data_IF_922792697271
#
_entry.id   IF_922792697271
#
_cell.length_a   1.000
_cell.length_b   1.000
_cell.length_c   1.000
_cell.angle_alpha   90.00
_cell.angle_beta   90.00
_cell.angle_gamma   90.00
#
_symmetry.space_group_name_H-M   'P 1'
#
loop_
_entity.id
_entity.type
_entity.pdbx_description
1 polymer ?
#
# COMPACT_ATOMS: atom_id res chain seq x y z
N UNK A 1 39.81 -18.46 -10.29
CA UNK A 1 38.16 -18.40 -10.96
C UNK A 1 37.37 -19.93 -10.55
N UNK A 2 37.98 -20.87 -11.04
CA UNK A 2 37.04 -22.12 -11.15
C UNK A 2 37.38 -22.11 -9.52
N UNK A 3 37.87 -22.29 -8.94
CA UNK A 3 37.98 -22.96 -7.38
C UNK A 3 36.99 -21.53 -6.68
N UNK A 4 36.75 -20.74 -6.74
CA UNK A 4 36.03 -19.57 -6.22
C UNK A 4 34.02 -20.25 -6.75
N UNK A 5 34.03 -20.17 -8.13
CA UNK A 5 32.97 -20.55 -8.30
C UNK A 5 31.93 -21.92 -7.95
N UNK A 6 33.45 -23.00 -7.96
CA UNK A 6 32.57 -24.06 -7.48
C UNK A 6 32.66 -24.04 -5.95
N UNK A 7 33.40 -23.11 -5.19
CA UNK A 7 32.57 -23.26 -3.75
C UNK A 7 31.65 -22.40 -3.53
N UNK A 8 31.14 -21.13 -4.62
CA UNK A 8 29.96 -20.73 -4.56
C UNK A 8 28.63 -21.98 -4.57
N UNK A 9 28.82 -22.62 -5.78
CA UNK A 9 27.92 -23.73 -5.81
C UNK A 9 27.78 -24.38 -5.05
N UNK A 10 28.87 -25.35 -4.40
CA UNK A 10 28.82 -26.20 -3.14
C UNK A 10 27.98 -25.35 -1.89
N UNK A 11 28.34 -24.35 -1.73
CA UNK A 11 27.76 -23.71 -0.41
C UNK A 11 26.05 -23.51 -0.65
N UNK A 12 25.86 -22.76 -1.75
CA UNK A 12 24.67 -22.73 -2.65
C UNK A 12 23.35 -23.84 -2.51
N UNK A 13 24.14 -25.19 -3.31
CA UNK A 13 23.81 -26.24 -2.86
C UNK A 13 23.38 -27.12 -1.70
N UNK A 14 24.50 -27.11 -0.84
CA UNK A 14 24.05 -27.66 0.69
C UNK A 14 22.98 -26.72 1.11
N UNK A 15 23.06 -25.53 1.20
CA UNK A 15 21.55 -24.18 1.59
C UNK A 15 20.78 -24.76 1.38
N UNK A 16 20.38 -25.03 -0.41
CA UNK A 16 19.10 -25.24 -1.02
C UNK A 16 18.44 -26.87 -0.45
N UNK A 17 19.68 -28.30 -0.52
CA UNK A 17 19.23 -29.37 -0.09
C UNK A 17 18.67 -29.62 1.51
N UNK A 18 19.60 -28.89 2.47
CA UNK A 18 19.08 -28.06 3.95
C UNK A 18 17.67 -27.90 3.82
N UNK A 19 17.27 -26.96 3.15
CA UNK A 19 15.96 -26.37 3.02
C UNK A 19 14.94 -27.49 2.39
N UNK A 20 14.88 -27.80 1.64
CA UNK A 20 14.55 -28.90 1.19
C UNK A 20 13.90 -30.14 1.52
N UNK A 21 14.92 -30.51 2.74
CA UNK A 21 15.04 -31.56 3.70
C UNK A 21 14.40 -31.42 5.46
N UNK A 22 14.23 -29.82 5.31
CA UNK A 22 13.58 -29.36 6.25
C UNK A 22 12.31 -29.05 5.86
N UNK A 23 11.62 -29.08 5.05
CA UNK A 23 10.55 -28.99 4.39
C UNK A 23 9.61 -30.57 4.22
N UNK A 24 10.73 -31.49 3.84
CA UNK A 24 10.46 -32.97 3.58
C UNK A 24 10.16 -33.73 5.09
N UNK A 25 10.83 -33.10 6.31
CA UNK A 25 10.81 -33.59 7.75
C UNK A 25 9.47 -32.79 8.22
N UNK A 26 8.85 -31.82 7.10
CA UNK A 26 7.46 -31.20 8.25
C UNK A 26 7.71 -30.94 9.18
N UNK A 27 9.13 -29.77 9.07
CA UNK A 27 9.56 -28.69 10.11
C UNK A 27 8.43 -27.59 9.78
N UNK A 28 7.65 -27.38 10.59
CA UNK A 28 6.70 -26.54 10.50
C UNK A 28 7.63 -25.41 10.53
N UNK A 29 7.58 -24.41 9.51
CA UNK A 29 8.34 -23.14 9.83
C UNK A 29 7.55 -22.66 11.01
N UNK A 30 8.54 -21.99 12.20
CA UNK A 30 8.31 -22.01 13.52
C UNK A 30 7.46 -20.72 13.13
N UNK A 31 6.18 -20.50 13.06
CA UNK A 31 5.81 -19.15 12.97
C UNK A 31 6.25 -18.58 13.73
N UNK A 32 7.26 -17.30 13.39
CA UNK A 32 7.49 -16.18 14.03
C UNK A 32 6.41 -15.30 14.86
N UNK A 33 6.04 -16.25 15.88
CA UNK A 33 4.70 -15.14 16.96
C UNK A 33 4.43 -14.01 15.83
N UNK A 34 3.63 -13.69 15.38
CA UNK A 34 3.54 -12.12 14.95
C UNK A 34 3.53 -11.50 16.07
N UNK A 35 4.29 -9.94 16.22
CA UNK A 35 3.88 -9.47 17.88
C UNK A 35 2.53 -9.03 18.32
N UNK A 36 1.52 -9.45 19.21
CA UNK A 36 0.44 -9.16 18.82
C UNK A 36 0.04 -7.86 18.48
N UNK A 37 -0.87 -7.86 17.78
CA UNK A 37 -1.86 -6.40 17.30
C UNK A 37 -1.62 -5.85 18.61
N UNK A 38 -1.02 -4.01 18.55
CA UNK A 38 -0.53 -2.86 19.09
C UNK A 38 -2.35 -3.33 20.14
N UNK A 39 -2.71 -3.06 20.92
CA UNK A 39 -3.44 -2.79 21.75
C UNK A 39 -4.37 -2.12 21.24
N UNK A 40 -5.75 -2.23 20.65
CA UNK A 40 -6.54 -1.38 20.10
C UNK A 40 -6.49 0.31 20.69
N UNK A 41 -5.99 1.07 19.99
CA UNK A 41 -5.60 2.41 20.61
C UNK A 41 -7.26 2.67 20.89
N UNK A 42 -7.23 3.17 22.17
CA UNK A 42 -8.43 3.52 22.63
C UNK A 42 -9.86 2.91 21.56
N UNK A 43 -10.80 2.37 22.31
CA UNK A 43 -11.97 2.37 22.11
C UNK A 43 -12.95 3.27 21.37
N UNK A 44 -11.83 4.32 20.60
CA UNK A 44 -12.91 5.38 19.50
C UNK A 44 -12.60 5.22 18.45
N UNK A 45 -13.90 4.62 17.94
CA UNK A 45 -14.02 4.25 16.63
C UNK A 45 -14.41 5.30 15.78
N UNK A 46 -12.88 6.32 15.10
CA UNK A 46 -13.21 7.90 14.74
C UNK A 46 -13.99 7.64 13.40
N UNK A 47 -14.26 6.72 12.71
CA UNK A 47 -15.68 6.51 11.98
C UNK A 47 -16.95 7.06 12.61
N UNK A 48 -17.47 6.47 13.50
CA UNK A 48 -18.21 6.65 14.18
C UNK A 48 -18.43 8.39 14.94
N UNK A 49 -17.33 8.60 15.03
CA UNK A 49 -17.47 10.03 15.88
C UNK A 49 -17.43 11.49 14.51
N UNK A 50 -17.39 10.94 12.93
CA UNK A 50 -17.60 11.76 11.94
C UNK A 50 -19.11 12.31 12.01
N UNK A 51 -19.69 13.28 11.43
CA UNK A 51 -20.72 13.95 11.53
C UNK A 51 -21.13 13.93 9.94
N UNK A 52 -21.31 12.68 9.70
CA UNK A 52 -21.87 12.25 8.34
C UNK A 52 -22.85 13.45 7.01
N UNK A 53 -23.28 14.47 8.28
CA UNK A 53 -24.57 15.14 7.50
C UNK A 53 -24.17 16.88 6.95
N UNK A 54 -22.76 16.72 7.19
CA UNK A 54 -21.89 17.81 6.35
C UNK A 54 -21.84 18.27 5.17
N UNK A 55 -22.52 18.88 4.52
CA UNK A 55 -22.68 18.80 3.35
C UNK A 55 -22.23 20.25 3.02
N UNK A 56 -21.84 20.65 1.65
CA UNK A 56 -21.39 21.86 1.13
C UNK A 56 -22.58 22.21 -0.29
N UNK A 57 -22.51 23.75 -0.31
CA UNK A 57 -23.40 23.57 -1.56
C UNK A 57 -22.73 23.24 -2.84
N UNK A 58 -23.51 22.81 -3.71
CA UNK A 58 -22.64 22.87 -5.26
C UNK A 58 -21.65 23.54 -5.80
N UNK A 59 -22.35 25.48 -5.58
CA UNK A 59 -21.56 26.34 -5.96
C UNK A 59 -20.14 26.59 -5.42
N UNK A 60 -19.90 26.61 -3.94
CA UNK A 60 -19.48 26.65 -3.14
C UNK A 60 -18.55 25.39 -3.29
N UNK A 61 -18.51 24.13 -3.98
CA UNK A 61 -18.10 22.90 -3.50
C UNK A 61 -17.22 23.13 -5.46
N UNK A 62 -17.84 23.71 -6.07
CA UNK A 62 -17.31 23.48 -7.73
C UNK A 62 -16.30 24.75 -7.66
N UNK A 63 -16.47 25.85 -6.97
CA UNK A 63 -15.54 27.06 -6.34
C UNK A 63 -14.44 26.30 -5.55
N UNK A 64 -14.45 25.68 -4.81
CA UNK A 64 -12.87 25.48 -3.48
C UNK A 64 -12.41 24.61 -4.45
N UNK A 65 -13.10 23.03 -5.24
CA UNK A 65 -12.69 22.04 -6.13
C UNK A 65 -11.62 23.00 -7.26
N UNK A 66 -12.00 23.59 -7.61
CA UNK A 66 -10.99 24.57 -8.79
C UNK A 66 -9.74 25.24 -8.46
N UNK A 67 -10.20 25.64 -7.18
CA UNK A 67 -9.10 26.39 -6.36
C UNK A 67 -8.13 25.38 -5.56
N UNK A 68 -8.23 24.28 -5.63
CA UNK A 68 -7.22 23.24 -5.21
C UNK A 68 -7.12 22.49 -6.06
N UNK A 69 -7.88 22.36 -7.07
CA UNK A 69 -6.99 21.34 -8.04
C UNK A 69 -6.29 22.57 -8.79
N UNK A 70 -6.30 23.38 -8.97
CA UNK A 70 -4.80 24.91 -9.88
C UNK A 70 -3.75 24.92 -8.25
N UNK A 71 -4.27 24.92 -7.21
CA UNK A 71 -2.72 24.61 -6.16
C UNK A 71 -1.85 23.72 -6.35
N UNK A 72 -2.61 22.04 -6.33
CA UNK A 72 -2.30 21.25 -6.66
C UNK A 72 -1.48 21.00 -7.72
N UNK A 73 -1.99 21.78 -9.05
CA UNK A 73 -1.54 21.47 -10.37
C UNK A 73 0.17 22.30 -10.24
N UNK A 74 0.16 23.55 -9.09
CA UNK A 74 1.47 24.51 -8.99
C UNK A 74 2.46 24.36 -7.79
N UNK A 75 1.75 22.87 -7.35
CA UNK A 75 2.49 22.22 -6.02
C UNK A 75 3.47 21.28 -7.03
N UNK A 76 3.00 20.32 -7.42
CA UNK A 76 3.44 19.62 -8.61
C UNK A 76 4.23 19.66 -9.35
N UNK A 77 3.95 21.30 -9.48
CA UNK A 77 5.04 22.13 -11.20
C UNK A 77 6.64 22.15 -9.78
N UNK A 78 6.90 22.63 -8.84
CA UNK A 78 7.41 23.09 -7.73
C UNK A 78 8.61 22.24 -7.93
N UNK A 79 9.47 22.66 -8.34
CA UNK A 79 11.39 22.29 -7.91
C UNK A 79 11.25 21.40 -6.72
N UNK A 80 11.03 21.92 -5.91
CA UNK A 80 10.88 21.16 -4.48
C UNK A 80 9.93 19.75 -4.61
N UNK A 81 8.74 19.55 -4.92
CA UNK A 81 8.31 18.54 -5.23
C UNK A 81 8.49 17.57 -6.72
N UNK A 82 9.72 17.89 -7.01
CA UNK A 82 10.08 17.05 -7.84
C UNK A 82 11.87 16.37 -6.91
N UNK A 83 11.81 16.65 -5.79
CA UNK A 83 12.93 15.70 -5.29
C UNK A 83 11.91 15.17 -4.46
N UNK A 84 10.46 14.74 -4.24
CA UNK A 84 9.71 13.80 -4.03
C UNK A 84 8.86 13.11 -4.56
N UNK A 85 8.53 12.20 -4.06
CA UNK A 85 7.42 11.24 -4.59
C UNK A 85 6.22 11.18 -3.82
N UNK A 86 5.18 11.05 -4.18
CA UNK A 86 3.51 10.76 -3.74
C UNK A 86 2.84 9.47 -3.48
N UNK A 87 2.79 9.11 -3.00
CA UNK A 87 1.41 8.01 -2.83
C UNK A 87 0.18 8.62 -2.34
N UNK A 88 -0.70 8.63 -2.82
CA UNK A 88 -2.00 8.49 -2.20
C UNK A 88 -2.41 7.04 -1.93
N UNK A 89 -3.47 7.25 -1.38
CA UNK A 89 -3.95 5.51 -0.72
C UNK A 89 -5.38 5.91 -0.66
N UNK A 90 -6.68 5.10 -1.58
CA UNK A 90 -7.97 5.35 -0.92
C UNK A 90 -8.53 4.25 -0.71
N UNK A 91 -8.80 3.92 0.38
CA UNK A 91 -9.87 2.93 1.09
C UNK A 91 -11.18 3.67 1.80
N UNK A 92 -12.20 2.47 1.90
CA UNK A 92 -13.28 2.82 2.07
C UNK A 92 -14.18 1.89 1.64
N UNK A 93 -15.52 1.90 2.50
CA UNK A 93 -16.73 0.89 1.47
C UNK A 93 -17.25 1.07 -0.08
N UNK A 94 -17.46 0.25 -0.48
CA UNK A 94 -17.86 0.52 -2.02
C UNK A 94 -18.52 1.71 -1.96
N UNK A 95 -18.98 2.05 -3.06
CA UNK A 95 -19.99 3.64 -3.39
C UNK A 95 -19.36 4.73 -2.80
N UNK A 96 -18.40 4.47 -1.64
CA UNK A 96 -17.94 5.32 -1.22
C UNK A 96 -17.04 6.71 -1.59
N UNK A 97 -17.40 6.80 -2.87
CA UNK A 97 -16.83 7.47 -3.92
C UNK A 97 -15.19 7.73 -4.47
N UNK A 98 -14.38 6.79 -3.90
CA UNK A 98 -12.95 6.37 -4.09
C UNK A 98 -12.84 6.94 -6.15
N UNK A 99 -13.47 6.52 -6.49
CA UNK A 99 -13.11 7.09 -7.97
C UNK A 99 -13.28 8.02 -8.84
N UNK A 100 -14.79 8.84 -8.17
CA UNK A 100 -14.92 10.16 -8.06
C UNK A 100 -13.81 10.94 -7.34
N UNK A 101 -13.27 10.43 -5.95
CA UNK A 101 -12.43 11.58 -5.84
C UNK A 101 -10.61 11.35 -6.36
N UNK A 102 -10.50 10.21 -6.70
CA UNK A 102 -9.31 10.14 -7.63
C UNK A 102 -9.77 10.81 -9.09
N UNK A 103 -10.93 10.58 -9.67
CA UNK A 103 -10.89 11.20 -10.60
C UNK A 103 -10.81 13.01 -10.73
N UNK A 104 -11.17 13.64 -9.17
CA UNK A 104 -11.14 14.88 -9.26
C UNK A 104 -9.38 15.34 -8.78
N UNK A 105 -8.66 14.44 -8.61
CA UNK A 105 -7.35 14.68 -8.27
C UNK A 105 -6.73 14.43 -9.35
N UNK A 106 -6.77 13.39 -10.04
CA UNK A 106 -6.28 13.65 -11.27
C UNK A 106 -6.38 14.48 -12.92
N UNK A 107 -7.64 14.70 -12.31
CA UNK A 107 -7.63 16.22 -12.95
C UNK A 107 -7.11 17.42 -12.94
N UNK A 108 -6.02 17.48 -12.10
CA UNK A 108 -5.04 18.28 -11.39
C UNK A 108 -3.79 18.32 -12.01
N UNK A 109 -3.46 17.13 -12.38
CA UNK A 109 -2.15 16.72 -12.46
C UNK A 109 -1.97 16.16 -14.11
N UNK A 110 -1.04 16.77 -14.54
CA UNK A 110 0.17 16.48 -15.41
C UNK A 110 0.13 14.39 -15.63
N UNK A 111 -0.69 14.19 -16.75
CA UNK A 111 -1.30 13.04 -17.05
C UNK A 111 0.69 11.94 -16.80
N UNK A 112 1.51 12.79 -17.56
CA UNK A 112 2.96 12.07 -17.78
C UNK A 112 3.03 12.03 -16.28
N UNK A 113 3.03 12.58 -15.20
CA UNK A 113 3.50 12.59 -14.15
C UNK A 113 3.10 11.63 -13.25
N UNK A 114 1.15 11.31 -12.99
CA UNK A 114 1.03 9.75 -11.79
C UNK A 114 0.60 8.93 -12.82
N UNK A 115 0.49 7.82 -11.66
CA UNK A 115 -0.39 6.75 -12.14
C UNK A 115 -1.26 6.14 -11.32
N UNK A 116 -2.14 5.94 -11.12
CA UNK A 116 -3.54 4.87 -10.40
C UNK A 116 -3.54 3.57 -11.07
N UNK A 117 -3.46 3.27 -9.53
CA UNK A 117 -3.38 1.26 -9.72
C UNK A 117 -4.39 1.04 -9.28
N UNK A 118 -5.39 0.50 -9.24
CA UNK A 118 -6.89 -0.55 -9.04
C UNK A 118 -5.81 -2.14 -8.59
N UNK A 119 -6.33 -2.16 -7.29
CA UNK A 119 -6.18 -3.13 -6.62
C UNK A 119 -6.69 -3.93 -6.63
N UNK A 120 -7.20 -4.92 -7.48
CA UNK A 120 -8.40 -6.37 -7.26
C UNK A 120 -7.41 -7.30 -6.77
N UNK A 121 -8.30 -8.57 -6.88
CA UNK A 121 -7.73 -9.99 -6.55
C UNK A 121 -6.51 -9.77 -7.13
N UNK A 122 -5.64 -10.90 -6.65
CA UNK A 122 -4.26 -11.20 -6.56
C UNK A 122 -3.99 -11.85 -8.00
N UNK A 123 -3.46 -11.92 -9.22
CA UNK A 123 -2.85 -12.42 -10.31
C UNK A 123 -2.02 -13.81 -10.09
N UNK A 124 -1.81 -14.64 -10.97
CA UNK A 124 -0.76 -15.86 -10.18
C UNK A 124 0.30 -15.54 -9.87
N UNK A 125 1.27 -14.36 -10.89
CA UNK A 125 2.98 -13.77 -10.33
C UNK A 125 2.56 -13.38 -9.24
N UNK A 126 1.70 -12.36 -8.91
CA UNK A 126 1.09 -11.69 -7.70
C UNK A 126 1.36 -12.78 -6.01
N UNK A 127 1.07 -14.14 -6.62
CA UNK A 127 0.18 -14.72 -5.57
C UNK A 127 1.66 -15.80 -4.89
N UNK A 128 2.49 -15.65 -6.34
CA UNK A 128 3.87 -16.58 -5.90
C UNK A 128 4.53 -15.96 -5.34
N UNK A 129 4.24 -14.56 -5.11
CA UNK A 129 5.25 -13.30 -4.57
C UNK A 129 4.75 -13.43 -3.08
N UNK A 130 5.77 -12.39 -2.39
CA UNK A 130 5.30 -12.05 -0.82
C UNK A 130 4.30 -10.76 -1.22
N UNK A 131 3.61 -10.96 -0.38
CA UNK A 131 2.75 -10.67 -0.47
C UNK A 131 2.36 -8.64 -0.76
N UNK A 132 3.24 -7.81 -0.12
CA UNK A 132 3.81 -6.26 -0.50
C UNK A 132 4.46 -6.04 -1.83
N UNK A 133 4.91 -7.36 -2.68
CA UNK A 133 5.58 -7.27 -3.82
C UNK A 133 4.84 -6.45 -4.73
N UNK A 134 3.40 -7.16 -4.69
CA UNK A 134 2.66 -6.05 -5.63
C UNK A 134 2.37 -4.66 -5.50
N UNK A 135 2.97 -4.35 -4.26
CA UNK A 135 2.67 -2.99 -4.22
C UNK A 135 3.87 -2.20 -4.53
N UNK A 136 5.07 -2.88 -4.25
CA UNK A 136 6.72 -2.47 -4.21
C UNK A 136 6.85 -1.94 -5.87
N UNK A 137 6.22 -2.65 -6.94
CA UNK A 137 6.37 -2.70 -8.46
C UNK A 137 5.75 -1.34 -9.05
N UNK A 138 4.94 -0.41 -7.96
CA UNK A 138 4.37 0.49 -7.99
C UNK A 138 5.04 1.83 -7.53
N UNK A 139 6.05 1.70 -6.52
CA UNK A 139 6.60 2.91 -6.00
C UNK A 139 7.19 4.07 -6.82
N UNK A 140 6.85 5.04 -6.53
CA UNK A 140 6.76 5.88 -7.68
C UNK A 140 8.24 6.62 -7.93
N UNK A 141 9.02 7.10 -8.81
CA UNK A 141 10.41 7.53 -8.86
C UNK A 141 9.83 9.01 -8.23
N UNK A 142 10.92 9.62 -7.56
CA UNK A 142 11.11 11.11 -7.51
C UNK A 142 10.50 12.03 -8.56
N UNK A 143 9.60 12.79 -7.97
CA UNK A 143 9.07 13.44 -9.02
C UNK A 143 7.61 13.00 -9.65
N UNK A 144 7.27 11.90 -9.08
CA UNK A 144 5.92 11.14 -9.31
C UNK A 144 5.10 10.97 -8.51
N UNK A 145 3.64 10.89 -8.80
CA UNK A 145 2.49 10.40 -7.98
C UNK A 145 2.27 9.23 -8.58
N UNK A 146 1.97 8.15 -7.13
CA UNK A 146 0.95 6.86 -7.96
C UNK A 146 0.03 7.00 -6.83
N UNK A 147 -1.05 6.52 -7.38
CA UNK A 147 -2.57 6.51 -7.12
C UNK A 147 -2.99 5.39 -6.88
N UNK A 148 -3.64 4.64 -5.17
CA UNK A 148 -3.57 3.73 -5.17
C UNK A 148 -5.11 3.37 -4.79
N UNK A 149 -6.00 3.26 -5.82
CA UNK A 149 -7.22 2.96 -5.21
C UNK A 149 -7.37 1.18 -4.58
N UNK A 150 -7.88 1.12 -3.61
CA UNK A 150 -7.42 0.02 -2.75
C UNK A 150 -5.77 -0.15 -2.41
N UNK A 151 -5.83 -0.99 -1.34
CA UNK A 151 -4.22 -0.47 -1.31
C UNK A 151 -3.72 -2.21 -0.84
N UNK A 152 -2.48 -2.28 0.13
CA UNK A 152 -2.24 -3.51 0.99
C UNK A 152 -2.96 -2.97 2.42
N UNK A 153 -3.49 -2.86 2.79
CA UNK A 153 -4.77 -2.67 3.87
C UNK A 153 -5.59 -3.96 3.64
N UNK A 154 -5.89 -4.35 2.16
CA UNK A 154 -6.67 -5.32 1.52
C UNK A 154 -6.52 -6.44 2.59
N UNK A 155 -5.20 -6.97 2.78
CA UNK A 155 -4.73 -7.75 4.02
C UNK A 155 -5.49 -8.28 4.98
N UNK A 156 -5.49 -6.80 6.04
CA UNK A 156 -5.99 -6.84 7.16
C UNK A 156 -7.60 -6.40 7.23
N UNK A 157 -8.14 -5.91 5.93
CA UNK A 157 -9.47 -5.50 5.65
C UNK A 157 -10.22 -6.71 5.30
N UNK A 158 -10.52 -6.60 4.07
CA UNK A 158 -11.51 -7.35 2.83
C UNK A 158 -10.61 -9.20 3.19
N UNK A 159 -9.52 -9.37 2.97
CA UNK A 159 -9.05 -10.87 3.25
C UNK A 159 -8.99 -11.19 4.02
N UNK A 160 -8.99 -10.37 5.62
CA UNK A 160 -9.08 -11.28 6.88
C UNK A 160 -11.03 -10.91 7.23
N UNK A 161 -11.72 -10.51 6.47
CA UNK A 161 -12.84 -10.37 7.01
C UNK A 161 -13.64 -11.90 6.34
N UNK A 162 -13.17 -12.26 5.04
CA UNK A 162 -13.69 -12.92 4.14
C UNK A 162 -13.29 -14.03 4.17
N UNK A 163 -11.93 -14.02 4.90
CA UNK A 163 -10.99 -15.45 5.24
C UNK A 163 -10.29 -15.71 3.87
N UNK A 164 -10.39 -14.86 2.92
CA UNK A 164 -8.72 -15.08 2.31
C UNK A 164 -7.15 -15.00 1.94
N UNK A 165 -7.33 -14.81 3.28
CA UNK A 165 -5.97 -14.56 4.18
C UNK A 165 -6.08 -15.48 5.53
N UNK A 166 -4.98 -16.82 5.77
CA UNK A 166 -4.94 -17.24 7.01
C UNK A 166 -4.59 -16.29 7.98
N UNK A 167 -4.94 -16.29 9.22
CA UNK A 167 -4.71 -15.80 10.20
C UNK A 167 -3.45 -15.27 10.70
N UNK A 168 -2.12 -16.08 10.51
CA UNK A 168 -0.76 -15.73 10.59
C UNK A 168 -0.02 -14.76 9.30
N UNK A 169 -1.16 -14.59 8.48
CA UNK A 169 -0.74 -13.72 7.35
C UNK A 169 -1.16 -12.45 7.81
N UNK A 170 -2.30 -12.12 8.05
CA UNK A 170 -2.76 -11.38 8.11
C UNK A 170 -2.16 -10.32 9.53
N UNK A 171 -2.27 -11.17 10.53
CA UNK A 171 -1.04 -10.76 12.24
C UNK A 171 -0.14 -10.36 11.75
N UNK A 172 0.89 -10.90 11.42
CA UNK A 172 2.08 -10.63 10.27
C UNK A 172 1.64 -9.36 9.44
N UNK A 173 0.73 -8.70 8.94
CA UNK A 173 0.85 -8.32 8.32
C UNK A 173 0.76 -6.77 8.41
N UNK A 174 0.35 -6.29 9.86
CA UNK A 174 0.41 -5.01 10.61
C UNK A 174 1.92 -4.54 10.88
N UNK A 175 2.82 -5.67 10.99
CA UNK A 175 3.82 -5.14 11.15
C UNK A 175 4.90 -4.97 9.62
N UNK A 176 4.39 -5.87 8.84
CA UNK A 176 5.23 -5.58 7.29
C UNK A 176 4.05 -4.40 6.76
N UNK A 177 3.03 -4.06 6.95
CA UNK A 177 2.26 -2.37 6.52
C UNK A 177 3.04 -1.58 7.00
N UNK A 178 3.70 -1.58 8.30
CA UNK A 178 4.10 -0.51 8.53
C UNK A 178 5.38 -0.21 8.77
N UNK A 179 5.96 -1.32 8.05
CA UNK A 179 7.76 -0.99 7.85
C UNK A 179 7.78 -1.05 6.35
N UNK A 180 6.70 -1.30 5.37
CA UNK A 180 6.96 -1.11 4.15
C UNK A 180 6.88 0.75 4.17
N UNK A 181 5.68 1.27 4.73
CA UNK A 181 5.40 2.69 4.76
C UNK A 181 6.81 3.44 5.45
N UNK A 182 7.33 2.84 6.63
CA UNK A 182 8.25 3.06 6.82
C UNK A 182 9.42 3.85 5.95
N UNK A 183 9.92 2.19 5.30
CA UNK A 183 10.66 2.40 3.74
C UNK A 183 10.55 3.52 2.88
N UNK A 184 9.05 3.42 2.49
CA UNK A 184 8.73 4.82 1.62
C UNK A 184 9.16 5.85 2.04
N UNK A 185 8.66 6.18 3.12
CA UNK A 185 8.79 7.59 3.88
C UNK A 185 10.41 7.82 3.97
N UNK A 186 10.99 6.87 4.33
CA UNK A 186 12.62 7.13 4.40
C UNK A 186 13.34 7.02 3.30
N UNK A 187 12.74 6.88 1.86
CA UNK A 187 13.03 7.28 0.70
C UNK A 187 12.56 8.39 0.24
N UNK A 188 11.75 8.86 1.14
CA UNK A 188 11.52 10.59 0.62
C UNK A 188 10.27 10.52 -0.09
N UNK A 189 9.22 9.40 0.00
CA UNK A 189 8.18 9.90 -0.60
C UNK A 189 6.82 10.30 0.62
N UNK A 190 5.92 10.96 -0.02
CA UNK A 190 5.00 11.43 1.05
C UNK A 190 4.03 10.28 1.05
N UNK A 191 3.68 9.58 2.17
CA UNK A 191 2.44 8.71 1.91
C UNK A 191 0.65 9.57 2.41
N UNK A 192 0.21 9.72 1.86
CA UNK A 192 -1.19 9.79 2.17
C UNK A 192 -2.30 9.35 1.96
N UNK A 193 -2.69 8.88 3.27
CA UNK A 193 -4.09 7.66 3.14
C UNK A 193 -5.64 8.64 3.43
N UNK A 194 -6.50 8.36 2.33
CA UNK A 194 -8.20 8.60 3.33
C UNK A 194 -8.68 7.39 3.04
N UNK A 195 -9.45 7.79 4.30
CA UNK A 195 -10.76 6.46 3.87
C UNK A 195 -11.84 6.82 4.39
N UNK A 196 -12.59 7.07 3.27
CA UNK A 196 -14.09 7.49 2.96
C UNK A 196 -15.17 7.15 3.31
N UNK A 197 -15.63 7.03 4.15
CA UNK A 197 -17.16 6.45 4.90
C UNK A 197 -18.07 7.41 4.03
N UNK A 198 -19.25 6.63 4.05
CA UNK A 198 -20.65 7.29 4.11
C UNK A 198 -21.45 6.14 4.70
#
# INVERSE_FOLDING_TARGET
EQYRSLTVAKILLDAMRKRVDQEKKGVRRVAVSAPPPPPAADRRDLINTLDMRLAVTKKRFDKDLEKYQGRLNLLTRNPKFRQRSLIIVFEGSDAAGKGGSIRRITGALDARQYQTIPIAAPTEEERAQPYLWRFWRHAPRTGRVTIFDRSWYGRVLVERVEGFAPEADWMRAYAEINDFEDQLVRNGALVVKFWLAI
#
